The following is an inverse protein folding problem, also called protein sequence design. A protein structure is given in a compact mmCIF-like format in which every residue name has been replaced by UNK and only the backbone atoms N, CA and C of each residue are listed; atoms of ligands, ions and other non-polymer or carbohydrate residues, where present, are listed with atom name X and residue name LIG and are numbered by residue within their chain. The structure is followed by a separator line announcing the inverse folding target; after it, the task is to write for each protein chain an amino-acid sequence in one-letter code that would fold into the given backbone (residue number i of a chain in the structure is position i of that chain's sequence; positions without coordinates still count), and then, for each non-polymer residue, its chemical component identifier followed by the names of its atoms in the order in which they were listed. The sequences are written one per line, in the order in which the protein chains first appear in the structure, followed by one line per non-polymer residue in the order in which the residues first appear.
data_IF_453343278204
#
_entry.id   IF_453343278204
#
_cell.length_a   1.000
_cell.length_b   1.000
_cell.length_c   1.000
_cell.angle_alpha   90.00
_cell.angle_beta   90.00
_cell.angle_gamma   90.00
#
_symmetry.space_group_name_H-M   'P 1'
#
loop_
_entity.id
_entity.type
_entity.pdbx_description
1 polymer ?
#
# COMPACT_ATOMS: atom_id res chain seq x y z
N UNK A 1 -2.43 -15.39 9.71
CA UNK A 1 -3.31 -14.68 9.98
C UNK A 1 -3.41 -13.28 9.57
N UNK A 2 -4.45 -13.01 8.65
CA UNK A 2 -4.75 -12.05 7.79
C UNK A 2 -5.65 -11.25 8.42
N UNK A 3 -5.82 -10.13 7.90
CA UNK A 3 -6.46 -9.15 8.31
C UNK A 3 -6.45 -7.57 9.12
N UNK A 4 -4.99 -7.84 9.06
CA UNK A 4 -4.32 -6.22 9.36
C UNK A 4 -4.69 -5.21 8.32
N UNK A 5 -5.23 -4.08 9.02
CA UNK A 5 -5.54 -2.90 7.93
C UNK A 5 -4.77 -1.72 8.45
N UNK A 6 -3.29 -0.79 7.10
CA UNK A 6 -3.24 0.68 7.31
C UNK A 6 -4.46 1.49 6.44
N UNK A 7 -5.30 1.64 7.42
CA UNK A 7 -6.33 3.25 6.85
C UNK A 7 -5.62 4.55 7.02
N UNK A 8 -5.72 5.15 6.07
CA UNK A 8 -4.65 6.58 6.51
C UNK A 8 -4.80 7.90 4.64
N UNK A 9 -4.48 8.84 5.07
CA UNK A 9 -4.74 9.77 3.63
C UNK A 9 -2.67 9.94 3.43
N UNK A 10 -3.39 9.59 2.11
CA UNK A 10 -2.10 9.84 1.32
C UNK A 10 -0.96 10.93 1.04
N UNK A 11 -0.17 10.66 1.61
CA UNK A 11 0.92 11.95 1.56
C UNK A 11 1.71 12.28 0.68
N UNK A 12 2.26 11.14 -0.07
CA UNK A 12 2.77 11.35 -1.06
C UNK A 12 3.80 9.73 -1.11
N UNK A 13 4.70 10.03 -1.68
CA UNK A 13 5.34 8.47 -2.29
C UNK A 13 7.05 9.29 -2.06
N UNK A 14 8.25 8.11 -1.70
CA UNK A 14 9.43 8.66 -1.72
C UNK A 14 10.29 6.94 -2.25
N UNK A 15 11.46 7.32 -2.87
CA UNK A 15 12.27 6.42 -3.42
C UNK A 15 13.27 5.79 -2.30
N UNK A 16 13.10 4.91 -1.85
CA UNK A 16 13.69 3.60 -0.71
C UNK A 16 14.91 3.08 -1.52
N UNK A 17 16.21 2.91 -0.62
CA UNK A 17 16.46 1.43 -0.64
C UNK A 17 16.39 0.91 0.76
N UNK A 18 16.29 -0.40 0.80
CA UNK A 18 16.20 -1.38 2.28
C UNK A 18 16.12 -2.63 1.41
N UNK A 19 15.72 -3.20 2.76
CA UNK A 19 15.42 -5.09 2.68
C UNK A 19 14.91 -5.58 1.48
N UNK A 20 14.73 -4.97 0.50
CA UNK A 20 14.09 -5.61 -0.59
C UNK A 20 14.56 -4.86 -2.07
N UNK A 21 16.02 -3.77 -1.48
CA UNK A 21 16.57 -3.35 -2.53
C UNK A 21 16.45 -1.75 -2.67
N UNK A 22 16.39 -1.29 -3.65
CA UNK A 22 16.04 0.10 -4.48
C UNK A 22 14.40 -0.23 -5.21
N UNK A 23 13.48 0.86 -4.48
CA UNK A 23 11.58 0.82 -4.55
C UNK A 23 11.15 2.27 -4.14
N UNK A 24 10.34 2.24 -4.16
CA UNK A 24 9.18 2.80 -3.89
C UNK A 24 8.52 2.76 -2.27
N UNK A 25 8.23 3.89 -1.86
CA UNK A 25 6.99 3.71 -0.62
C UNK A 25 6.01 5.02 -1.02
N UNK A 26 5.03 4.12 -0.49
CA UNK A 26 3.93 5.15 -0.43
C UNK A 26 4.00 5.68 1.43
N UNK A 27 3.93 7.18 1.15
CA UNK A 27 3.89 7.41 2.71
C UNK A 27 1.93 8.10 3.08
N UNK A 28 1.92 7.54 3.92
CA UNK A 28 0.31 7.40 4.27
C UNK A 28 0.31 7.53 6.03
N UNK A 29 -0.64 8.87 6.21
CA UNK A 29 -1.18 9.12 7.88
C UNK A 29 -2.46 8.84 8.40
N UNK A 30 -2.02 8.06 9.33
CA UNK A 30 -3.45 6.95 10.05
C UNK A 30 -4.34 8.14 10.53
N UNK A 31 -4.97 7.76 11.34
CA UNK A 31 -6.32 8.82 11.62
C UNK A 31 -5.57 9.10 13.29
N UNK A 32 -4.55 8.34 13.76
CA UNK A 32 -3.73 9.06 14.83
C UNK A 32 -2.94 9.59 15.07
N UNK A 33 -2.43 9.98 13.55
CA UNK A 33 -1.76 11.04 13.35
C UNK A 33 -0.43 10.70 13.08
N UNK A 34 0.28 8.92 12.91
CA UNK A 34 1.26 8.58 12.96
C UNK A 34 1.37 8.41 11.23
N UNK A 35 2.98 8.31 10.76
CA UNK A 35 3.24 8.22 9.16
C UNK A 35 3.68 7.17 9.08
N UNK A 36 3.56 6.30 8.28
CA UNK A 36 3.41 5.18 7.86
C UNK A 36 4.56 4.83 6.47
N UNK A 37 5.42 4.67 6.15
CA UNK A 37 5.96 4.41 4.97
C UNK A 37 5.82 2.75 4.50
N UNK A 38 5.09 2.55 3.23
CA UNK A 38 4.50 1.30 2.73
C UNK A 38 5.42 1.22 1.49
N UNK A 39 5.92 -0.11 1.12
CA UNK A 39 6.78 -0.64 0.68
C UNK A 39 5.52 -1.10 -0.73
N UNK A 40 5.84 -0.18 -1.97
CA UNK A 40 5.05 -0.67 -3.39
C UNK A 40 5.70 -1.43 -4.18
N UNK A 41 4.83 -3.01 -3.78
CA UNK A 41 5.19 -3.77 -4.68
C UNK A 41 4.69 -3.56 -5.92
N UNK A 42 4.92 -4.16 -6.90
CA UNK A 42 4.37 -3.62 -8.44
C UNK A 42 3.25 -4.14 -8.45
N UNK A 43 2.30 -4.87 -7.79
CA UNK A 43 0.79 -4.96 -7.67
C UNK A 43 0.32 -3.59 -6.68
N UNK A 44 0.37 -3.13 -5.53
CA UNK A 44 0.27 -2.35 -4.93
C UNK A 44 0.54 -0.59 -6.40
N UNK A 45 1.66 -1.00 -6.60
CA UNK A 45 1.91 -0.10 -7.51
C UNK A 45 0.74 0.51 -8.45
N UNK A 46 0.13 -0.59 -9.22
CA UNK A 46 -0.46 -0.77 -10.09
C UNK A 46 -1.87 -0.61 -9.84
N UNK A 47 -2.11 -1.31 -8.87
CA UNK A 47 -3.67 -0.74 -8.04
C UNK A 47 -3.85 0.60 -7.41
N UNK A 48 -3.14 1.14 -7.39
CA UNK A 48 -2.99 2.94 -6.76
C UNK A 48 -3.37 3.56 -7.96
N UNK A 49 -2.36 3.34 -8.99
CA UNK A 49 -2.89 4.07 -10.14
C UNK A 49 -3.53 3.69 -11.04
N UNK A 50 -4.48 2.10 -10.98
CA UNK A 50 -5.54 2.01 -11.70
C UNK A 50 -6.60 2.38 -10.83
N UNK A 51 -7.05 2.89 -9.75
CA UNK A 51 -7.90 3.46 -8.77
C UNK A 51 -7.64 5.41 -9.46
N UNK A 52 -6.51 5.53 -9.66
CA UNK A 52 -6.54 7.16 -9.97
C UNK A 52 -5.98 7.90 -8.35
N UNK A 53 -5.04 7.10 -7.44
CA UNK A 53 -5.00 7.88 -6.08
C UNK A 53 -4.15 8.66 -6.40
N UNK A 54 -4.32 9.58 -5.60
CA UNK A 54 -3.59 11.27 -5.18
C UNK A 54 -3.15 11.22 -3.69
N UNK A 55 -2.32 12.33 -3.70
CA UNK A 55 -2.01 13.08 -2.46
C UNK A 55 -3.07 13.67 -1.60
N UNK A 56 -4.13 13.18 -0.63
CA UNK A 56 -4.77 14.00 -0.16
C UNK A 56 -5.96 12.96 0.03
N UNK A 57 -6.06 11.51 -0.98
CA UNK A 57 -6.87 10.80 -0.94
C UNK A 57 -6.79 9.71 0.50
N UNK A 58 -8.02 9.08 0.69
CA UNK A 58 -7.79 8.21 1.89
C UNK A 58 -7.25 6.70 1.02
N UNK A 59 -6.67 5.77 1.74
CA UNK A 59 -6.58 4.62 1.46
C UNK A 59 -6.40 3.07 2.41
N UNK A 60 -7.29 2.60 2.14
CA UNK A 60 -7.04 1.00 3.23
C UNK A 60 -5.92 0.22 2.43
N UNK A 61 -5.01 -0.18 3.05
CA UNK A 61 -4.13 -1.45 2.48
C UNK A 61 -4.56 -2.52 3.78
N UNK A 62 -5.15 -3.45 3.49
CA UNK A 62 -5.14 -5.19 3.92
C UNK A 62 -4.28 -5.93 3.87
N UNK A 63 -3.72 -6.81 4.46
CA UNK A 63 -2.80 -7.88 4.60
C UNK A 63 -3.60 -8.95 4.56
N UNK A 64 -3.87 -9.43 3.24
CA UNK A 64 -4.78 -10.92 2.93
C UNK A 64 -4.06 -12.20 3.72
N UNK A 65 -2.69 -12.86 4.21
CA UNK A 65 -1.97 -13.55 4.22
C UNK A 65 -1.00 -13.83 3.00
N UNK A 66 -0.23 -14.94 3.80
CA UNK A 66 0.41 -15.45 2.46
C UNK A 66 -0.07 -16.86 1.48
N UNK A 67 0.13 -16.37 0.23
CA UNK A 67 -0.45 -16.89 -1.06
C UNK A 67 0.77 -17.62 -1.91
N UNK A 68 0.84 -18.50 -2.15
CA UNK A 68 1.32 -19.36 -3.07
C UNK A 68 0.61 -19.15 -4.56
N UNK A 69 1.65 -18.47 -5.62
CA UNK A 69 1.45 -18.34 -6.98
C UNK A 69 1.65 -19.51 -7.78
N UNK A 70 0.93 -19.19 -9.00
CA UNK A 70 1.03 -20.68 -10.05
C UNK A 70 2.60 -21.36 -10.23
N UNK A 71 3.76 -20.99 -9.54
CA UNK A 71 4.63 -21.36 -9.47
C UNK A 71 5.43 -22.00 -8.14
N UNK A 72 4.60 -21.88 -7.30
CA UNK A 72 5.11 -22.71 -6.09
C UNK A 72 5.95 -21.41 -5.18
N UNK A 73 5.73 -20.10 -5.92
CA UNK A 73 6.27 -19.22 -5.15
C UNK A 73 5.06 -18.86 -4.39
N UNK A 74 5.59 -18.14 -2.80
CA UNK A 74 5.02 -17.41 -1.71
C UNK A 74 5.27 -16.20 -2.17
N UNK A 75 3.88 -15.36 -2.24
CA UNK A 75 3.69 -13.62 -1.73
C UNK A 75 3.08 -13.39 -1.28
N UNK A 76 3.24 -11.93 -0.42
CA UNK A 76 2.07 -11.72 0.45
C UNK A 76 1.19 -10.88 -0.34
N UNK A 77 -0.22 -11.77 -0.17
CA UNK A 77 -1.58 -10.55 -0.73
C UNK A 77 -1.86 -10.07 0.39
N UNK A 78 -2.29 -8.59 -0.44
CA UNK A 78 -2.93 -7.61 -0.18
C UNK A 78 -4.08 -7.34 -0.80
N UNK A 79 -5.20 -6.59 0.03
CA UNK A 79 -6.18 -5.45 -0.60
C UNK A 79 -5.93 -4.47 -0.79
N UNK A 80 -6.57 -3.75 -2.00
CA UNK A 80 -6.27 -1.93 -1.69
C UNK A 80 -7.41 -0.97 -1.82
N UNK A 81 -8.39 -0.31 -1.72
CA UNK A 81 -9.05 0.24 -1.44
C UNK A 81 -9.05 1.81 -1.20
N UNK A 82 -9.17 2.40 -2.12
CA UNK A 82 -8.88 4.03 -2.51
C UNK A 82 -10.30 4.93 -2.92
N UNK A 83 -10.34 5.79 -1.52
CA UNK A 83 -11.31 6.97 -1.56
C UNK A 83 -11.28 8.15 -1.92
N UNK A 84 -11.64 8.53 -2.79
CA UNK A 84 -11.54 9.95 -3.09
C UNK A 84 -11.69 10.95 -2.28
N UNK A 85 -10.70 11.70 -1.60
CA UNK A 85 -11.53 12.74 -0.34
C UNK A 85 -11.79 13.93 -1.00
N UNK A 86 -12.90 13.66 -1.36
CA UNK A 86 -14.14 14.63 -1.63
C UNK A 86 -13.55 16.35 -1.11
N UNK A 87 -12.86 17.16 -1.76
CA UNK A 87 -13.70 18.32 -1.60
C UNK A 87 -14.81 18.91 -2.55
#
# INVERSE_FOLDING_TARGET
MGGESLAGVIMGSQKASGAYGQGTQAIVKDADGKTWAVWLTTWLSENFKAQGAEIGDLCCITFLGKKVGGFGKTYNAYSLVVEKYGI
#
